data_IF_735152761426
#
_entry.id   IF_735152761426
#
_cell.length_a   1.000
_cell.length_b   1.000
_cell.length_c   1.000
_cell.angle_alpha   90.00
_cell.angle_beta   90.00
_cell.angle_gamma   90.00
#
_symmetry.space_group_name_H-M   'P 1'
#
loop_
_entity.id
_entity.type
_entity.pdbx_description
1 polymer ?
#
# COMPACT_ATOMS: atom_id res chain seq x y z
N UNK A 1 2.40 8.62 -12.31
CA UNK A 1 1.68 7.37 -12.19
C UNK A 1 0.08 8.24 -11.66
N UNK A 2 -0.48 8.02 -12.55
CA UNK A 2 -1.92 8.78 -12.60
C UNK A 2 -2.45 7.72 -11.50
N UNK A 3 -3.41 8.41 -11.19
CA UNK A 3 -4.88 8.30 -9.67
C UNK A 3 -4.82 6.27 -10.54
N UNK A 4 -5.56 6.49 -11.73
CA UNK A 4 -6.45 5.47 -12.63
C UNK A 4 -5.41 4.49 -12.66
N UNK A 5 -4.05 4.53 -12.80
CA UNK A 5 -2.82 3.25 -13.02
C UNK A 5 -3.00 2.41 -11.33
N UNK A 6 -2.95 2.99 -10.26
CA UNK A 6 -3.18 2.24 -8.84
C UNK A 6 -4.28 1.97 -8.65
N UNK A 7 -5.93 2.85 -9.14
CA UNK A 7 -6.99 2.11 -8.87
C UNK A 7 -7.28 0.48 -8.95
N UNK A 8 -7.28 0.15 -10.22
CA UNK A 8 -7.05 -0.56 -11.40
C UNK A 8 -6.27 -1.80 -10.64
N UNK A 9 -5.17 -1.42 -10.09
CA UNK A 9 -4.46 -2.45 -9.37
C UNK A 9 -4.52 -2.80 -7.93
N UNK A 10 -5.03 -1.65 -7.33
CA UNK A 10 -5.79 -1.85 -6.37
C UNK A 10 -6.79 -2.81 -5.83
N UNK A 11 -8.27 -2.68 -7.21
CA UNK A 11 -9.09 -3.97 -7.04
C UNK A 11 -8.20 -5.21 -7.39
N UNK A 12 -7.67 -5.53 -8.27
CA UNK A 12 -7.38 -6.61 -8.64
C UNK A 12 -6.37 -7.25 -7.45
N UNK A 13 -5.73 -7.30 -6.65
CA UNK A 13 -5.11 -7.06 -5.67
C UNK A 13 -6.28 -7.50 -4.28
N UNK A 14 -7.16 -6.51 -4.01
CA UNK A 14 -8.00 -6.59 -2.97
C UNK A 14 -9.37 -7.77 -3.36
N UNK A 15 -9.28 -8.05 -4.60
CA UNK A 15 -10.25 -9.46 -4.99
C UNK A 15 -9.64 -10.65 -5.04
N UNK A 16 -8.80 -10.95 -5.33
CA UNK A 16 -7.90 -11.55 -5.10
C UNK A 16 -7.20 -12.08 -3.39
N UNK A 17 -7.82 -11.42 -2.59
CA UNK A 17 -7.66 -11.74 -0.93
C UNK A 17 -6.28 -10.87 -0.26
N UNK A 18 -5.93 -10.11 -1.23
CA UNK A 18 -4.61 -9.09 -0.75
C UNK A 18 -5.04 -7.90 -0.08
N UNK A 19 -4.39 -7.00 0.69
CA UNK A 19 -4.27 -5.74 0.89
C UNK A 19 -3.51 -4.85 0.53
N UNK A 20 -3.57 -4.07 0.12
CA UNK A 20 -3.02 -2.67 -0.69
C UNK A 20 -3.30 -1.25 0.51
N UNK A 21 -2.55 -1.16 1.04
CA UNK A 21 -2.34 0.22 1.90
C UNK A 21 -1.15 0.99 1.61
N UNK A 22 -1.15 2.58 2.04
CA UNK A 22 0.15 3.18 2.25
C UNK A 22 1.25 2.78 3.35
N UNK A 23 2.27 3.67 3.41
CA UNK A 23 3.49 3.09 3.96
C UNK A 23 3.14 3.68 5.53
N UNK A 24 2.12 3.84 6.11
CA UNK A 24 1.37 3.84 7.44
C UNK A 24 0.40 3.20 7.88
N UNK A 25 0.27 2.48 6.68
CA UNK A 25 -0.93 1.22 6.88
C UNK A 25 -2.32 1.68 6.69
N UNK A 26 -2.70 3.04 5.90
CA UNK A 26 -3.94 4.06 5.88
C UNK A 26 -4.18 3.22 4.56
N UNK A 27 -5.49 3.37 4.22
CA UNK A 27 -6.22 3.02 2.53
C UNK A 27 -5.89 4.34 1.80
N UNK A 28 -5.55 5.92 1.96
CA UNK A 28 -5.05 6.60 1.36
C UNK A 28 -4.16 6.61 0.50
N UNK A 29 -4.17 5.57 -0.54
CA UNK A 29 -3.48 4.94 -1.39
C UNK A 29 -3.18 6.00 -2.91
N UNK A 30 -4.33 6.26 -2.89
CA UNK A 30 -4.66 7.18 -4.35
C UNK A 30 -3.75 8.80 -3.92
N UNK A 31 -3.70 9.14 -2.90
CA UNK A 31 -3.19 10.26 -2.95
C UNK A 31 -1.84 11.00 -2.94
N UNK A 32 -1.22 9.76 -2.66
CA UNK A 32 0.33 9.46 -2.35
C UNK A 32 1.13 8.81 -3.10
N UNK A 33 0.64 7.57 -3.93
CA UNK A 33 1.39 7.00 -5.19
C UNK A 33 2.40 6.37 -4.14
N UNK A 34 2.52 5.88 -2.86
CA UNK A 34 3.25 4.89 -2.13
C UNK A 34 2.59 4.09 -1.66
N UNK A 35 2.55 2.79 -1.93
CA UNK A 35 1.67 1.33 -1.49
C UNK A 35 2.83 0.60 -0.90
N UNK A 36 2.09 -0.37 -0.24
CA UNK A 36 2.43 -1.55 -0.06
C UNK A 36 1.53 -2.68 -0.50
N UNK A 37 1.54 -3.84 -1.05
CA UNK A 37 0.67 -4.52 -1.48
C UNK A 37 0.83 -5.91 -1.70
N UNK A 38 0.31 -6.72 -1.00
CA UNK A 38 0.51 -8.30 -0.85
C UNK A 38 -0.73 -9.34 -0.12
N UNK A 39 -0.27 -10.58 -0.04
CA UNK A 39 -1.50 -11.16 0.50
C UNK A 39 -1.47 -10.52 1.85
N UNK A 40 -2.04 -11.29 3.59
CA UNK A 40 -2.11 -10.70 4.58
C UNK A 40 -1.08 -10.53 5.21
N UNK A 41 -0.03 -11.88 4.72
CA UNK A 41 1.21 -12.19 5.86
C UNK A 41 1.96 -11.18 5.19
N UNK A 42 2.35 -11.15 3.72
CA UNK A 42 3.56 -10.66 3.65
C UNK A 42 3.08 -8.73 3.65
N UNK A 43 2.07 -8.82 3.31
CA UNK A 43 1.66 -7.40 3.53
C UNK A 43 1.69 -6.72 5.63
N UNK A 44 1.60 -7.31 6.43
CA UNK A 44 2.21 -7.19 7.63
C UNK A 44 3.51 -7.47 7.98
N UNK A 45 4.94 -7.85 6.90
CA UNK A 45 5.64 -8.34 7.08
C UNK A 45 6.47 -7.14 6.40
N UNK A 46 6.16 -6.59 5.15
CA UNK A 46 6.22 -5.55 4.43
C UNK A 46 6.63 -4.20 5.35
N UNK A 47 4.89 -3.87 5.37
CA UNK A 47 4.73 -2.36 6.41
C UNK A 47 5.54 -2.85 7.77
N UNK A 48 5.65 -3.90 8.31
CA UNK A 48 7.28 -3.70 9.79
C UNK A 48 8.37 -3.26 9.21
N UNK A 49 8.81 -4.31 7.92
CA UNK A 49 9.94 -4.09 7.20
C UNK A 49 10.26 -2.28 7.12
N UNK A 50 9.46 -1.64 6.46
CA UNK A 50 9.58 -0.16 6.06
C UNK A 50 9.36 0.63 6.98
N UNK A 51 8.50 0.41 8.18
CA UNK A 51 8.38 1.65 8.97
C UNK A 51 9.65 2.08 9.42
N UNK A 52 10.80 1.86 9.93
CA UNK A 52 11.58 2.48 10.66
C UNK A 52 12.07 3.37 9.48
N UNK A 53 11.89 3.23 8.45
CA UNK A 53 12.44 4.14 7.10
C UNK A 53 11.74 5.08 6.50
N UNK A 54 9.73 5.45 7.07
CA UNK A 54 9.28 6.07 6.86
C UNK A 54 9.24 7.15 7.23
N UNK A 55 9.84 8.62 5.97
CA UNK A 55 10.26 9.56 6.52
C UNK A 55 8.67 10.76 6.94
N UNK A 56 8.88 12.00 7.74
CA UNK A 56 7.77 12.70 8.01
C UNK A 56 6.67 12.76 6.90
N UNK A 57 7.25 13.33 5.46
CA UNK A 57 6.10 13.61 4.30
C UNK A 57 5.62 12.34 3.32
N UNK A 58 5.93 11.04 3.96
CA UNK A 58 5.75 9.75 3.64
C UNK A 58 4.37 8.93 4.55
N UNK A 59 4.39 9.60 6.34
CA UNK A 59 3.43 9.83 6.59
C UNK A 59 2.04 9.63 6.65
#
# INVERSE_FOLDING_TARGET
>A
LENWDLAAGKLLVEEAGGSVTNFTGGDKVLDKGHVVAGNLSLHAHLQKSIAPFVVDNLK
#
